data_IF_345690721658
#
_entry.id   IF_345690721658
#
_cell.length_a   1.000
_cell.length_b   1.000
_cell.length_c   1.000
_cell.angle_alpha   90.00
_cell.angle_beta   90.00
_cell.angle_gamma   90.00
#
_symmetry.space_group_name_H-M   'P 1'
#
loop_
_entity.id
_entity.type
_entity.pdbx_description
1 polymer ?
#
# COMPACT_ATOMS: atom_id res chain seq x y z
N UNK A 1 -9.36 3.36 -15.41
CA UNK A 1 -10.11 2.87 -14.21
C UNK A 1 -10.10 3.05 -12.88
N UNK A 2 -8.67 3.95 -12.11
CA UNK A 2 -8.65 4.40 -11.18
C UNK A 2 -9.18 5.86 -10.45
N UNK A 3 -8.82 6.67 -11.77
CA UNK A 3 -9.65 7.62 -11.82
C UNK A 3 -11.41 8.26 -12.13
N UNK A 4 -11.47 6.82 -12.49
CA UNK A 4 -12.82 6.98 -12.53
C UNK A 4 -13.59 6.69 -11.49
N UNK A 5 -13.34 5.53 -10.27
CA UNK A 5 -13.36 4.95 -9.56
C UNK A 5 -13.06 5.87 -8.55
N UNK A 6 -12.14 7.11 -8.41
CA UNK A 6 -12.09 8.40 -7.57
C UNK A 6 -12.82 9.24 -7.95
N UNK A 7 -13.82 9.64 -8.97
CA UNK A 7 -14.74 10.53 -9.00
C UNK A 7 -16.04 10.06 -8.71
N UNK A 8 -16.36 8.71 -8.70
CA UNK A 8 -17.16 8.25 -8.02
C UNK A 8 -17.49 7.91 -6.98
N UNK A 9 -16.03 8.62 -5.97
CA UNK A 9 -16.02 8.71 -4.55
C UNK A 9 -15.74 7.39 -3.87
N UNK A 10 -15.26 6.05 -4.85
CA UNK A 10 -14.88 4.81 -3.93
C UNK A 10 -13.35 4.23 -4.40
N UNK A 11 -12.75 5.36 -4.89
CA UNK A 11 -11.11 5.69 -5.18
C UNK A 11 -10.92 4.69 -4.19
N UNK A 12 -11.15 4.70 -2.56
CA UNK A 12 -10.14 4.02 -1.67
C UNK A 12 -11.04 2.25 -1.67
N UNK A 13 -11.86 2.00 -1.68
CA UNK A 13 -12.32 0.51 -2.10
C UNK A 13 -11.53 0.37 -3.08
N UNK A 14 -11.18 0.61 -4.37
CA UNK A 14 -10.37 0.38 -5.47
C UNK A 14 -9.15 -0.15 -4.73
N UNK A 15 -8.38 0.83 -4.30
CA UNK A 15 -6.92 0.67 -3.42
C UNK A 15 -7.09 -0.25 -2.72
N UNK A 16 -7.94 -0.48 -1.62
CA UNK A 16 -7.92 -1.90 -0.83
C UNK A 16 -8.04 -2.62 -1.38
N UNK A 17 -8.63 -2.45 -2.45
CA UNK A 17 -8.76 -4.26 -3.44
C UNK A 17 -7.56 -4.75 -3.86
N UNK A 18 -6.73 -3.53 -4.36
CA UNK A 18 -5.47 -3.66 -4.88
C UNK A 18 -4.60 -4.55 -4.28
N UNK A 19 -4.33 -3.36 -3.04
CA UNK A 19 -3.74 -4.47 -1.88
C UNK A 19 -3.53 -5.98 -1.57
N UNK A 20 -5.12 -6.04 -1.67
CA UNK A 20 -5.62 -7.35 -0.57
C UNK A 20 -5.52 -8.32 -1.70
N UNK A 21 -5.25 -7.66 -3.19
CA UNK A 21 -4.98 -8.84 -4.21
C UNK A 21 -3.62 -9.07 -3.56
N UNK A 22 -2.97 -8.04 -3.63
CA UNK A 22 -1.13 -8.26 -3.62
C UNK A 22 -0.75 -9.45 -2.27
N UNK A 23 -1.46 -8.98 -1.47
CA UNK A 23 -1.44 -9.89 0.04
C UNK A 23 -1.93 -10.96 0.06
N UNK A 24 -2.68 -11.20 -1.61
CA UNK A 24 -3.60 -12.82 -1.19
C UNK A 24 -3.26 -13.54 -2.18
N UNK A 25 -2.13 -12.81 -3.22
CA UNK A 25 -1.66 -13.71 -4.36
C UNK A 25 -0.02 -13.78 -4.45
N UNK A 26 0.56 -12.77 -3.88
CA UNK A 26 2.01 -12.35 -3.85
C UNK A 26 2.46 -13.10 -2.68
N UNK A 27 3.17 -14.55 -2.50
CA UNK A 27 4.03 -14.89 -1.83
C UNK A 27 5.64 -15.25 -2.25
N UNK A 28 6.28 -15.31 -1.17
CA UNK A 28 8.05 -15.35 -1.09
C UNK A 28 8.20 -15.79 -2.15
N UNK A 29 8.90 -15.77 -2.96
CA UNK A 29 9.49 -16.71 -4.49
C UNK A 29 8.24 -16.58 -5.67
N UNK A 30 7.17 -15.33 -5.62
CA UNK A 30 5.96 -15.53 -6.25
C UNK A 30 6.35 -13.59 -6.71
N UNK A 31 6.64 -12.91 -5.91
CA UNK A 31 7.42 -11.51 -6.18
C UNK A 31 8.62 -11.41 -6.93
N UNK A 32 8.24 -10.31 -7.61
CA UNK A 32 8.97 -9.85 -8.36
C UNK A 32 9.12 -8.23 -8.78
N UNK A 33 10.45 -7.27 -8.89
CA UNK A 33 10.28 -6.47 -9.58
C UNK A 33 9.46 -5.60 -10.27
N UNK A 34 9.02 -4.32 -10.27
CA UNK A 34 8.00 -4.21 -11.15
C UNK A 34 8.45 -4.03 -11.80
N UNK A 35 10.32 -3.38 -12.44
CA UNK A 35 10.96 -3.43 -13.94
C UNK A 35 10.89 -4.59 -14.51
N UNK A 36 10.58 -5.54 -13.95
CA UNK A 36 10.30 -7.15 -14.61
C UNK A 36 9.24 -7.93 -15.36
N UNK A 37 8.40 -6.50 -15.03
CA UNK A 37 6.71 -7.26 -15.22
C UNK A 37 6.50 -7.32 -17.07
N UNK A 38 6.42 -8.25 -17.56
CA UNK A 38 6.45 -8.60 -18.96
C UNK A 38 4.89 -8.55 -19.71
N UNK A 39 4.02 -9.65 -18.55
CA UNK A 39 2.70 -9.74 -18.82
C UNK A 39 1.96 -10.68 -17.73
N UNK A 40 0.79 -10.44 -18.24
CA UNK A 40 -0.05 -11.32 -16.88
C UNK A 40 -0.51 -12.63 -17.09
N UNK A 41 0.28 -13.65 -16.34
CA UNK A 41 0.08 -14.71 -16.65
C UNK A 41 -0.20 -15.46 -15.24
N UNK A 42 -0.71 -14.76 -14.52
CA UNK A 42 -1.38 -15.69 -12.68
C UNK A 42 -1.93 -13.91 -12.02
N UNK A 43 -2.62 -14.32 -10.96
CA UNK A 43 -3.25 -13.14 -10.37
C UNK A 43 -2.24 -13.25 -9.62
N UNK A 44 -0.76 -13.49 -9.21
CA UNK A 44 0.57 -12.32 -8.73
C UNK A 44 1.00 -11.61 -9.80
N UNK A 45 1.44 -11.93 -10.79
CA UNK A 45 1.93 -11.08 -11.95
C UNK A 45 0.60 -10.02 -12.21
N UNK A 46 -0.73 -9.89 -12.33
CA UNK A 46 -2.07 -9.42 -12.36
C UNK A 46 -1.31 -8.25 -10.57
N UNK A 47 -1.03 -8.70 -9.77
CA UNK A 47 -1.38 -8.27 -8.57
C UNK A 47 -0.02 -6.73 -8.27
N UNK A 48 1.00 -7.30 -9.33
CA UNK A 48 2.49 -6.58 -8.97
C UNK A 48 2.30 -5.79 -10.41
N UNK A 49 1.70 -6.60 -11.40
CA UNK A 49 2.21 -5.33 -12.82
C UNK A 49 1.00 -4.71 -13.10
N UNK A 50 -0.57 -4.49 -11.97
CA UNK A 50 -1.16 -3.67 -12.26
C UNK A 50 -1.85 -2.88 -11.19
N UNK A 51 -1.76 -4.15 -9.53
CA UNK A 51 -1.81 -3.42 -8.36
C UNK A 51 -0.81 -2.52 -7.76
N UNK A 52 0.17 -3.02 -7.98
CA UNK A 52 1.45 -2.61 -7.76
C UNK A 52 1.77 -0.94 -8.52
N UNK A 53 1.58 -0.85 -9.94
CA UNK A 53 1.83 0.13 -10.78
C UNK A 53 0.37 1.50 -10.59
N UNK A 54 -0.56 0.79 -10.31
CA UNK A 54 -1.95 1.99 -9.88
C UNK A 54 -0.89 2.32 -8.54
N UNK A 55 -0.91 1.99 -7.49
CA UNK A 55 -0.70 2.68 -6.45
C UNK A 55 0.74 3.26 -6.56
N UNK A 56 1.91 2.68 -7.25
CA UNK A 56 2.49 3.72 -8.01
C UNK A 56 2.06 5.35 -8.28
N UNK A 57 1.17 5.07 -9.11
CA UNK A 57 0.68 6.53 -9.92
C UNK A 57 -0.08 7.09 -8.96
N UNK A 58 -0.59 6.40 -8.65
CA UNK A 58 -1.51 7.24 -7.34
C UNK A 58 -0.78 8.09 -5.98
N UNK A 59 0.17 7.16 -5.40
CA UNK A 59 1.18 7.90 -4.82
C UNK A 59 2.13 9.06 -5.09
N UNK A 60 2.58 9.21 -6.20
CA UNK A 60 3.30 9.82 -7.10
C UNK A 60 2.23 10.90 -7.51
N UNK A 61 0.58 11.15 -7.81
CA UNK A 61 0.19 12.07 -7.89
C UNK A 61 -0.18 12.70 -6.51
N UNK A 62 -0.25 12.05 -5.18
CA UNK A 62 -0.31 12.49 -3.99
C UNK A 62 0.83 13.42 -3.89
N UNK A 63 1.79 13.00 -4.00
CA UNK A 63 3.34 13.87 -3.94
C UNK A 63 3.24 15.17 -4.74
N UNK A 64 2.83 14.90 -5.87
CA UNK A 64 3.24 16.12 -7.04
C UNK A 64 2.05 17.08 -7.25
N UNK A 65 0.78 16.72 -6.71
CA UNK A 65 -0.88 16.88 -6.55
C UNK A 65 -1.00 17.05 -7.83
N UNK A 66 -2.37 16.87 -8.57
CA UNK A 66 -3.23 16.73 -9.42
C UNK A 66 -3.16 17.58 -10.69
N UNK A 67 -2.06 18.86 -10.45
CA UNK A 67 -2.04 19.74 -11.61
C UNK A 67 -0.80 19.33 -12.24
N UNK A 68 0.67 18.78 -11.58
CA UNK A 68 1.54 18.25 -12.15
C UNK A 68 1.51 17.37 -12.50
N UNK A 69 0.83 16.27 -11.90
CA UNK A 69 0.92 14.81 -12.27
C UNK A 69 -0.11 15.02 -13.92
N UNK A 70 -1.27 15.77 -14.13
CA UNK A 70 -1.97 15.38 -14.88
C UNK A 70 -1.17 16.57 -16.41
N UNK A 71 -0.41 17.24 -16.23
CA UNK A 71 0.24 17.68 -16.79
C UNK A 71 1.65 17.19 -17.21
N UNK A 72 2.33 16.04 -16.59
CA UNK A 72 3.31 15.20 -16.98
C UNK A 72 2.53 14.07 -17.47
N UNK A 73 0.91 13.62 -17.56
CA UNK A 73 0.69 12.71 -18.60
C UNK A 73 0.40 13.64 -19.93
N UNK A 74 0.01 14.48 -19.80
CA UNK A 74 -0.24 14.95 -20.97
C UNK A 74 0.98 15.02 -21.97
N UNK A 75 2.26 15.87 -20.86
CA UNK A 75 3.49 15.62 -22.17
C UNK A 75 4.13 14.29 -22.50
N UNK A 76 3.46 12.96 -21.29
CA UNK A 76 4.12 11.68 -21.93
C UNK A 76 2.99 11.34 -23.38
N UNK A 77 1.47 11.57 -23.36
CA UNK A 77 0.65 11.11 -24.37
C UNK A 77 0.96 12.46 -25.61
N UNK A 78 2.13 13.34 -25.75
CA UNK A 78 2.70 13.97 -26.89
C UNK A 78 3.63 13.70 -27.31
N UNK A 79 4.67 13.59 -25.90
CA UNK A 79 5.91 13.18 -26.73
C UNK A 79 6.90 12.27 -26.86
N UNK A 80 5.38 10.96 -26.38
CA UNK A 80 6.08 9.76 -26.25
C UNK A 80 4.79 8.69 -26.68
N UNK A 81 3.90 9.48 -27.47
CA UNK A 81 3.32 8.44 -28.09
C UNK A 81 3.95 7.54 -29.38
N UNK A 82 3.82 6.33 -29.60
CA UNK A 82 4.26 5.64 -30.34
C UNK A 82 5.62 4.92 -30.24
N UNK A 83 6.23 5.76 -28.70
CA UNK A 83 7.80 5.63 -28.50
C UNK A 83 7.29 4.00 -27.43
N UNK A 84 9.02 4.06 -27.00
CA UNK A 84 8.84 2.98 -25.75
C UNK A 84 8.81 3.93 -24.64
N UNK A 85 8.48 3.55 -23.69
CA UNK A 85 9.08 4.44 -22.13
C UNK A 85 9.22 3.85 -21.17
N UNK A 86 10.55 3.92 -20.71
CA UNK A 86 10.81 3.63 -19.29
C UNK A 86 10.49 4.13 -17.66
N UNK A 87 10.18 3.50 -17.26
CA UNK A 87 10.30 4.09 -15.76
C UNK A 87 11.33 5.01 -15.17
N UNK A 88 12.06 4.98 -15.92
CA UNK A 88 13.29 6.15 -15.57
C UNK A 88 13.25 7.27 -16.53
N UNK A 89 12.34 7.20 -18.01
CA UNK A 89 12.12 8.43 -18.71
C UNK A 89 10.87 9.22 -18.06
N UNK A 90 9.76 8.30 -17.04
CA UNK A 90 8.52 8.73 -16.40
C UNK A 90 9.69 9.80 -15.20
N UNK A 91 10.58 9.14 -14.33
CA UNK A 91 11.36 10.00 -13.15
C UNK A 91 11.79 10.97 -13.24
N UNK A 92 12.52 10.81 -14.72
CA UNK A 92 13.07 12.00 -15.15
C UNK A 92 12.01 13.30 -15.69
N UNK A 93 11.39 12.65 -16.33
CA UNK A 93 9.94 13.75 -16.94
C UNK A 93 9.60 14.49 -15.44
N UNK A 94 9.05 14.23 -14.31
CA UNK A 94 8.06 14.51 -13.43
C UNK A 94 9.38 14.72 -12.10
N UNK A 95 10.62 14.76 -12.61
CA UNK A 95 11.45 15.04 -11.42
C UNK A 95 11.82 16.71 -12.40
N UNK A 96 12.43 16.51 -13.56
CA UNK A 96 12.34 18.14 -14.68
C UNK A 96 10.75 19.52 -13.78
N UNK A 97 9.12 18.53 -14.02
CA UNK A 97 8.43 19.23 -13.94
C UNK A 97 8.38 19.63 -12.79
N UNK A 98 8.39 18.83 -11.77
CA UNK A 98 8.07 19.18 -10.25
C UNK A 98 9.43 20.01 -9.58
N UNK A 99 10.83 19.95 -9.79
CA UNK A 99 11.93 20.50 -9.42
C UNK A 99 12.35 19.40 -8.24
N UNK A 100 11.95 18.58 -7.99
CA UNK A 100 12.13 17.47 -6.72
C UNK A 100 12.90 16.34 -7.56
N UNK A 101 14.11 15.63 -6.80
CA UNK A 101 14.69 14.63 -7.49
C UNK A 101 13.81 12.94 -7.15
N UNK A 102 12.63 12.72 -7.86
CA UNK A 102 11.94 11.27 -7.69
C UNK A 102 12.58 9.99 -8.49
N UNK A 103 14.19 10.19 -8.85
CA UNK A 103 14.88 8.95 -8.74
C UNK A 103 14.82 8.18 -7.52
N UNK A 104 15.18 8.32 -6.47
CA UNK A 104 14.52 7.28 -5.22
C UNK A 104 13.33 6.91 -5.01
N UNK A 105 12.32 7.68 -5.53
CA UNK A 105 10.77 7.20 -5.53
C UNK A 105 10.79 6.25 -6.18
N UNK A 106 10.82 6.22 -7.45
CA UNK A 106 10.95 5.11 -8.72
C UNK A 106 11.97 4.13 -8.49
N UNK A 107 12.76 4.12 -7.94
CA UNK A 107 13.76 2.91 -7.59
C UNK A 107 13.08 2.52 -6.31
N UNK A 108 12.36 3.04 -5.42
CA UNK A 108 12.17 1.92 -3.80
C UNK A 108 10.85 1.68 -4.61
N UNK A 109 9.78 2.07 -5.62
CA UNK A 109 8.66 1.26 -5.88
C UNK A 109 8.89 0.23 -7.34
N UNK A 110 9.53 0.44 -8.28
CA UNK A 110 9.95 -0.21 -9.16
C UNK A 110 10.85 -1.55 -9.32
N UNK A 111 12.00 -1.11 -8.04
CA UNK A 111 12.90 -1.86 -8.65
C UNK A 111 13.27 -3.22 -7.46
N UNK A 112 12.06 -2.58 -6.13
CA UNK A 112 12.61 -3.44 -4.98
C UNK A 112 10.93 -4.69 -4.82
N UNK A 113 11.26 -5.61 -4.74
CA UNK A 113 10.74 -6.28 -4.32
C UNK A 113 9.91 -6.20 -2.96
N UNK A 114 8.92 -7.29 -2.92
CA UNK A 114 7.72 -6.28 -1.40
C UNK A 114 7.00 -5.48 -1.13
N UNK A 115 6.64 -5.26 0.04
CA UNK A 115 5.79 -4.31 0.06
C UNK A 115 6.41 -3.88 2.14
N UNK A 116 6.25 -2.64 2.29
CA UNK A 116 6.22 -2.10 3.29
C UNK A 116 5.11 -2.60 4.31
N UNK A 117 5.07 -3.53 5.71
CA UNK A 117 4.51 -3.96 6.31
C UNK A 117 4.83 -2.85 8.12
N UNK A 118 3.59 -1.85 8.37
CA UNK A 118 3.59 -1.52 9.78
C UNK A 118 2.52 -2.06 10.46
N UNK A 119 3.32 -1.59 12.05
CA UNK A 119 2.93 -2.13 13.33
C UNK A 119 2.76 -0.91 14.00
N UNK A 120 1.67 -0.25 14.42
CA UNK A 120 1.73 0.73 15.32
C UNK A 120 1.44 0.32 16.62
N UNK A 121 1.74 1.05 17.67
CA UNK A 121 2.07 1.31 19.06
C UNK A 121 1.52 2.44 19.62
N UNK A 122 0.87 2.57 20.78
CA UNK A 122 0.38 3.78 21.47
C UNK A 122 0.54 3.47 22.86
N UNK A 123 1.48 5.04 23.23
CA UNK A 123 1.52 4.55 24.56
C UNK A 123 1.33 6.20 25.02
N UNK A 124 0.36 6.04 26.29
CA UNK A 124 0.69 7.46 27.21
C UNK A 124 1.83 7.71 27.35
N UNK A 125 2.52 9.39 27.45
CA UNK A 125 3.25 9.91 27.32
C UNK A 125 2.69 10.89 28.72
N UNK A 126 3.93 11.30 29.29
CA UNK A 126 3.99 12.92 30.06
C UNK A 126 3.06 13.64 29.51
N UNK A 127 1.91 14.33 30.56
CA UNK A 127 1.20 15.66 29.57
C UNK A 127 0.22 15.29 28.98
N UNK A 128 -0.35 14.22 29.80
CA UNK A 128 -1.46 14.04 28.12
C UNK A 128 -0.95 13.89 26.97
N UNK A 129 0.12 13.40 26.55
CA UNK A 129 0.37 12.77 24.92
C UNK A 129 0.52 11.64 25.08
N UNK A 130 -0.07 11.32 23.77
CA UNK A 130 -0.10 10.26 23.30
C UNK A 130 1.99 9.58 22.60
N UNK A 131 2.44 8.88 22.45
CA UNK A 131 3.31 8.60 21.47
C UNK A 131 3.01 7.62 20.73
N UNK A 132 2.66 7.89 19.61
CA UNK A 132 2.58 6.72 18.23
C UNK A 132 4.06 6.52 17.83
N UNK A 133 4.25 5.05 17.93
CA UNK A 133 5.05 4.37 17.25
C UNK A 133 4.87 3.59 16.55
N UNK A 134 5.30 3.87 15.21
CA UNK A 134 5.68 3.14 14.00
C UNK A 134 6.86 2.28 13.67
N UNK A 135 6.34 1.31 13.44
CA UNK A 135 7.39 -0.02 12.92
C UNK A 135 7.45 -0.37 11.64
N UNK A 136 8.41 -0.36 10.84
CA UNK A 136 8.44 -1.16 9.33
C UNK A 136 8.73 -2.57 10.16
N UNK A 137 8.01 -3.96 9.67
CA UNK A 137 8.58 -4.90 10.06
C UNK A 137 8.95 -6.16 9.15
N UNK A 138 8.77 -5.64 7.58
CA UNK A 138 9.18 -6.11 6.73
C UNK A 138 10.65 -6.42 6.97
N UNK A 139 11.00 -7.47 6.19
CA UNK A 139 12.71 -7.94 6.01
C UNK A 139 13.47 -6.84 5.03
N UNK A 140 14.67 -6.33 5.11
CA UNK A 140 15.38 -5.78 4.21
C UNK A 140 15.45 -4.30 4.92
N UNK A 141 15.43 -3.12 4.38
CA UNK A 141 15.68 -1.50 4.57
C UNK A 141 14.37 -1.17 4.78
N UNK A 142 14.07 0.07 5.42
CA UNK A 142 13.40 0.75 5.58
C UNK A 142 12.21 1.13 4.24
N UNK A 143 11.20 1.48 4.14
CA UNK A 143 10.96 2.15 2.87
C UNK A 143 10.59 3.88 3.48
N UNK A 144 10.67 4.61 2.61
CA UNK A 144 10.09 6.11 2.40
C UNK A 144 8.99 6.45 2.04
N UNK A 145 8.04 6.80 3.63
CA UNK A 145 6.61 6.70 3.08
C UNK A 145 5.99 7.98 3.64
N UNK A 146 5.06 8.75 3.08
CA UNK A 146 3.86 9.56 3.75
C UNK A 146 2.75 8.81 4.03
N UNK A 147 2.63 8.45 5.08
CA UNK A 147 0.80 7.98 5.54
C UNK A 147 0.60 8.56 6.33
N UNK A 148 -0.89 8.51 5.68
CA UNK A 148 -2.02 9.50 6.32
C UNK A 148 -2.22 8.75 7.50
N UNK A 149 -2.46 9.98 8.54
CA UNK A 149 -3.35 8.40 10.41
C UNK A 149 -4.53 9.93 10.56
N UNK A 150 -5.27 9.10 11.00
CA UNK A 150 -6.47 10.06 11.20
C UNK A 150 -6.43 9.51 12.81
N UNK A 151 -6.76 10.59 13.69
CA UNK A 151 -6.62 10.55 15.08
C UNK A 151 -8.11 11.12 15.22
N UNK A 152 -9.08 9.95 16.03
CA UNK A 152 -10.63 10.11 16.28
C UNK A 152 -10.50 10.65 18.26
N UNK A 153 -10.82 11.68 18.36
CA UNK A 153 -11.12 12.41 20.37
C UNK A 153 -12.21 12.28 20.12
N UNK A 154 -13.29 11.86 21.48
CA UNK A 154 -14.23 11.70 22.09
C UNK A 154 -15.50 12.69 21.48
N UNK A 155 -15.20 14.45 21.73
CA UNK A 155 -15.56 15.24 21.59
C UNK A 155 -15.56 15.80 19.86
N UNK A 156 -14.84 15.33 19.32
CA UNK A 156 -14.42 15.87 17.75
C UNK A 156 -15.47 15.01 16.71
N UNK A 157 -16.50 15.07 15.80
CA UNK A 157 -16.77 14.55 14.95
C UNK A 157 -16.38 14.40 14.03
N UNK A 158 -14.90 14.40 13.82
CA UNK A 158 -14.44 14.65 12.56
C UNK A 158 -12.97 14.29 13.07
N UNK A 159 -12.49 13.08 12.50
CA UNK A 159 -11.12 12.65 12.69
C UNK A 159 -9.72 14.28 12.61
N UNK A 160 -8.96 13.85 13.19
CA UNK A 160 -7.87 14.89 12.72
C UNK A 160 -6.81 14.02 12.01
N UNK A 161 -6.79 14.52 10.19
CA UNK A 161 -5.94 13.82 10.01
C UNK A 161 -4.28 14.00 9.62
N UNK A 162 -3.23 13.66 9.65
CA UNK A 162 -2.09 14.09 9.46
C UNK A 162 -1.04 13.28 8.67
N UNK A 163 -0.34 13.83 8.00
CA UNK A 163 0.83 13.22 7.25
C UNK A 163 1.97 12.74 7.79
N UNK A 164 2.06 11.52 7.97
CA UNK A 164 3.13 11.16 9.17
C UNK A 164 4.65 10.91 8.16
N UNK A 165 5.40 11.14 7.76
CA UNK A 165 6.46 10.66 7.34
C UNK A 165 8.02 9.88 7.94
N UNK A 166 7.81 8.92 7.15
CA UNK A 166 8.87 7.28 7.59
C UNK A 166 9.58 7.20 6.87
N UNK A 167 10.62 7.57 7.55
CA UNK A 167 12.43 6.61 6.50
C UNK A 167 13.08 5.77 7.69
N UNK A 168 12.60 5.16 8.41
CA UNK A 168 13.46 4.18 9.39
C UNK A 168 12.75 2.97 9.79
N UNK A 169 13.41 2.43 10.61
CA UNK A 169 12.31 0.79 11.08
C UNK A 169 11.57 1.22 12.16
N UNK A 170 12.21 2.63 13.17
CA UNK A 170 11.06 2.66 13.82
C UNK A 170 11.30 4.65 13.96
N UNK A 171 10.25 4.98 14.26
CA UNK A 171 9.78 6.19 13.92
C UNK A 171 8.26 6.51 15.21
N UNK A 172 8.73 7.58 15.89
CA UNK A 172 7.66 7.93 16.31
C UNK A 172 6.98 9.54 16.17
N UNK A 173 5.85 9.85 16.67
CA UNK A 173 4.82 10.91 16.26
C UNK A 173 4.15 11.28 17.92
N UNK A 174 4.59 12.26 18.22
CA UNK A 174 3.60 12.50 19.69
C UNK A 174 2.15 13.29 18.97
N UNK A 175 1.07 13.03 19.69
CA UNK A 175 -0.02 13.69 19.15
C UNK A 175 -0.72 14.17 21.05
N UNK A 176 -1.46 15.22 20.83
CA UNK A 176 -1.72 15.94 22.47
C UNK A 176 -3.18 15.18 22.61
N UNK A 177 -3.21 15.22 23.75
CA UNK A 177 -4.82 14.85 24.42
C UNK A 177 -4.97 13.12 24.44
N UNK A 178 -3.62 12.72 25.39
CA UNK A 178 -4.16 11.03 25.07
C UNK A 178 -5.38 10.46 25.71
N UNK A 179 -6.42 11.13 27.01
CA UNK A 179 -6.90 10.83 27.57
C UNK A 179 -8.55 11.33 26.88
N UNK A 180 -8.73 11.81 25.92
CA UNK A 180 -9.35 11.65 24.51
C UNK A 180 -9.40 10.95 23.19
N UNK A 181 -8.13 10.66 23.38
CA UNK A 181 -8.35 10.09 21.95
C UNK A 181 -8.87 8.17 21.96
N UNK A 182 -9.95 8.30 21.10
CA UNK A 182 -10.17 7.02 21.05
C UNK A 182 -9.94 5.88 19.89
N UNK A 183 -9.47 6.68 18.82
CA UNK A 183 -9.14 5.53 18.03
C UNK A 183 -7.65 6.17 16.71
N UNK A 184 -7.10 5.72 16.60
CA UNK A 184 -5.95 5.66 15.22
C UNK A 184 -6.13 4.93 14.06
N UNK A 185 -6.22 5.52 13.19
CA UNK A 185 -6.57 4.59 11.98
C UNK A 185 -5.19 5.32 11.11
N UNK A 186 -4.49 4.07 10.83
CA UNK A 186 -3.08 3.99 9.61
C UNK A 186 -3.28 4.14 8.22
N UNK A 187 -3.02 4.93 7.20
CA UNK A 187 -3.35 4.95 6.12
C UNK A 187 -5.36 4.52 6.07
N UNK A 188 -5.99 5.20 6.48
CA UNK A 188 -7.31 5.13 6.49
C UNK A 188 -8.33 5.32 4.93
N UNK A 189 -7.97 5.95 4.14
CA UNK A 189 -8.18 5.88 2.34
C UNK A 189 -7.25 5.19 1.73
N UNK A 190 -6.57 3.91 2.55
CA UNK A 190 -5.23 2.95 1.38
C UNK A 190 -4.41 3.66 0.36
N UNK A 191 -4.02 4.79 0.77
CA UNK A 191 -2.99 5.93 -0.47
C UNK A 191 -1.70 5.48 -0.22
N UNK A 192 -1.05 4.17 0.43
CA UNK A 192 -0.25 3.62 0.79
C UNK A 192 0.21 2.70 0.21
N UNK A 193 1.11 1.96 -0.93
CA UNK A 193 1.21 0.44 -1.31
C UNK A 193 1.67 0.01 0.15
N UNK A 194 1.16 -1.08 0.70
CA UNK A 194 1.86 -1.82 1.91
C UNK A 194 1.43 -2.80 1.83
N UNK A 195 1.40 -3.89 3.02
CA UNK A 195 0.86 -4.72 3.15
C UNK A 195 -0.69 -5.03 4.01
N UNK A 196 -1.40 -5.20 4.01
CA UNK A 196 -2.58 -5.29 4.82
C UNK A 196 -2.22 -5.72 6.24
N UNK A 197 -3.08 -5.32 7.21
CA UNK A 197 -2.87 -6.46 8.48
C UNK A 197 -4.39 -7.04 8.02
N UNK A 198 -3.77 -8.46 9.24
CA UNK A 198 -5.30 -9.61 9.08
C UNK A 198 -6.35 -9.04 9.35
N UNK A 199 -6.32 -7.56 10.14
CA UNK A 199 -7.50 -7.59 10.56
C UNK A 199 -8.15 -6.21 9.67
N UNK A 200 -7.18 -6.00 8.73
CA UNK A 200 -7.82 -5.05 7.71
C UNK A 200 -8.66 -5.85 6.29
N UNK A 201 -8.09 -7.23 6.46
CA UNK A 201 -9.06 -7.74 5.45
C UNK A 201 -9.56 -8.72 5.81
N UNK A 202 -10.93 -9.46 5.60
CA UNK A 202 -11.70 -10.65 6.13
C UNK A 202 -10.79 -12.12 5.60
N UNK A 203 -11.13 -13.17 5.94
CA UNK A 203 -10.76 -14.02 5.48
C UNK A 203 -11.14 -14.52 4.33
N UNK A 204 -10.19 -14.43 3.10
CA UNK A 204 -10.77 -14.93 1.69
C UNK A 204 -10.08 -16.22 1.28
N UNK A 205 -11.25 -16.80 0.13
CA UNK A 205 -10.67 -18.01 -0.66
C UNK A 205 -9.19 -17.99 -1.36
N UNK A 206 -8.99 -16.90 -1.49
CA UNK A 206 -7.89 -15.86 -2.55
C UNK A 206 -6.83 -16.18 -1.80
N UNK A 207 -6.50 -16.47 -0.25
CA UNK A 207 -5.06 -16.58 0.40
C UNK A 207 -5.07 -18.00 0.60
N UNK A 208 -5.71 -19.24 -0.12
CA UNK A 208 -5.35 -20.27 -0.36
C UNK A 208 -4.55 -20.24 -1.42
N UNK A 209 -4.95 -19.57 -2.94
CA UNK A 209 -4.46 -19.62 -3.57
C UNK A 209 -2.60 -18.95 -3.74
N UNK A 210 -3.02 -18.12 -3.01
CA UNK A 210 -1.23 -17.84 -2.45
C UNK A 210 -0.78 -18.55 -1.70
N UNK A 211 -0.58 -19.13 -0.64
CA UNK A 211 -0.39 -20.30 0.35
C UNK A 211 0.83 -21.58 -0.65
N UNK A 212 2.09 -21.32 -0.16
CA UNK A 212 2.50 -22.32 -0.42
C UNK A 212 2.16 -23.87 0.30
N UNK A 213 1.56 -23.37 1.30
CA UNK A 213 1.12 -25.37 2.16
C UNK A 213 -0.15 -24.76 2.41
N UNK A 214 -1.13 -25.51 2.69
CA UNK A 214 -2.24 -25.24 3.48
C UNK A 214 -2.46 -26.66 4.02
N UNK A 215 -3.13 -26.37 5.65
CA UNK A 215 -3.24 -27.41 6.33
C UNK A 215 -4.70 -27.20 6.73
N UNK A 216 -5.76 -28.43 6.25
CA UNK A 216 -6.86 -28.96 6.44
C UNK A 216 -6.98 -29.38 7.89
N UNK A 217 -8.08 -28.60 8.89
CA UNK A 217 -8.53 -29.73 9.84
C UNK A 217 -10.05 -29.78 9.78
N UNK A 218 -9.69 -30.95 9.78
CA UNK A 218 -10.99 -32.10 9.90
C UNK A 218 -11.61 -32.42 11.07
N UNK A 219 -13.44 -32.07 10.98
CA UNK A 219 -13.89 -32.92 12.17
C UNK A 219 -13.53 -34.50 12.38
N UNK A 220 -13.33 -34.90 13.22
CA UNK A 220 -13.32 -36.34 14.23
C UNK A 220 -14.30 -37.39 13.53
N UNK A 221 -15.47 -36.95 13.35
CA UNK A 221 -16.88 -37.56 12.30
C UNK A 221 -16.85 -37.46 11.41
N UNK A 222 -17.12 -38.28 10.09
CA UNK A 222 -17.17 -38.64 8.87
C UNK A 222 -15.78 -37.88 8.02
N UNK A 223 -14.82 -38.14 8.39
CA UNK A 223 -13.51 -38.09 8.20
C UNK A 223 -13.38 -38.23 6.45
N UNK A 224 -13.63 -39.26 6.34
CA UNK A 224 -13.49 -39.78 4.82
C UNK A 224 -14.45 -39.03 4.08
N UNK A 225 -14.86 -38.57 4.59
CA UNK A 225 -16.11 -37.55 3.31
C UNK A 225 -15.28 -36.40 3.53
N UNK A 226 -14.46 -36.24 4.13
CA UNK A 226 -13.75 -34.75 4.09
C UNK A 226 -12.33 -35.03 3.70
N UNK A 227 -11.65 -36.01 3.58
CA UNK A 227 -10.47 -36.49 3.09
C UNK A 227 -10.55 -36.51 1.27
N UNK A 228 -11.60 -36.80 0.82
CA UNK A 228 -11.77 -36.19 -0.60
C UNK A 228 -11.76 -34.95 -0.99
N UNK A 229 -12.20 -34.22 -0.06
CA UNK A 229 -12.16 -32.28 -0.18
C UNK A 229 -11.20 -31.62 0.05
N UNK A 230 -9.44 -32.43 0.37
CA UNK A 230 -8.32 -32.04 0.64
C UNK A 230 -7.38 -32.57 -0.06
N UNK A 231 -7.69 -33.52 -0.56
CA UNK A 231 -6.55 -34.11 -2.07
C UNK A 231 -6.85 -33.31 -3.02
#
# INVERSE_FOLDING_TARGET
>A
DHLFQEMNGVGHEYRKEMLARYKNYVAEGTDFPLAEFTSRNSAATQAVGYGKTLMLWHMLRIELGDKLFVEGLQILYRDYKYKRVSFTDIANLYSQLSGVDLGPFFYQWVNRIGAPELSVVVEEANNNQARIMFAQTQFGDPYRLKVPVALYYEDEPEPQIYDVSLSQKLEGVMAEDYENLQAILVDPFFDVFRQLDREETPPTIGELFGARKIAFVLPRSQSQHWEQMAE
#
